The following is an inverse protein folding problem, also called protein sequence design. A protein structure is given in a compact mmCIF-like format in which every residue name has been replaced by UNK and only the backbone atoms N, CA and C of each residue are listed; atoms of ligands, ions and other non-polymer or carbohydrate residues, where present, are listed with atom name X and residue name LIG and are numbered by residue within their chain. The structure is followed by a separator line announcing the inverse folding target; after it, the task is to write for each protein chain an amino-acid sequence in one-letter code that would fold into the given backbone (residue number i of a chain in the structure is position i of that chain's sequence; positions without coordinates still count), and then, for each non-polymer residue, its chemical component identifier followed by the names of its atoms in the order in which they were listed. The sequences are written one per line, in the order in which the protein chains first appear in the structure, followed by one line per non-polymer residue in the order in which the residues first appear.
data_IF_508929552604
#
_entry.id   IF_508929552604
#
_cell.length_a   1.000
_cell.length_b   1.000
_cell.length_c   1.000
_cell.angle_alpha   90.00
_cell.angle_beta   90.00
_cell.angle_gamma   90.00
#
_symmetry.space_group_name_H-M   'P 1'
#
loop_
_entity.id
_entity.type
_entity.pdbx_description
1 polymer ?
#
# COMPACT_ATOMS: atom_id res chain seq x y z
N UNK A 1 40.30 41.77 90.74
CA UNK A 1 41.32 42.53 89.45
C UNK A 1 39.77 41.50 88.48
N UNK A 2 39.35 42.75 87.59
CA UNK A 2 38.33 41.93 86.64
C UNK A 2 38.83 41.90 85.45
N UNK A 3 38.84 40.61 84.26
CA UNK A 3 39.57 40.28 83.55
C UNK A 3 38.44 40.62 82.29
N UNK A 4 38.72 41.63 81.57
CA UNK A 4 37.52 42.12 80.17
C UNK A 4 38.07 41.03 79.36
N UNK A 5 37.42 40.36 78.72
CA UNK A 5 37.62 39.16 77.86
C UNK A 5 36.76 40.23 76.65
N UNK A 6 37.46 40.37 75.45
CA UNK A 6 37.40 41.00 74.00
C UNK A 6 36.67 39.76 73.25
N UNK A 7 35.42 39.45 73.02
CA UNK A 7 34.45 38.82 72.24
C UNK A 7 35.07 39.66 70.42
N UNK A 8 35.83 38.93 70.17
CA UNK A 8 36.00 39.21 68.45
C UNK A 8 34.51 38.19 67.39
N UNK A 9 33.72 39.27 67.04
CA UNK A 9 33.01 39.21 66.32
C UNK A 9 33.52 38.80 64.63
N UNK A 10 33.91 37.21 64.31
CA UNK A 10 33.88 36.55 63.21
C UNK A 10 32.90 37.40 61.76
N UNK A 11 33.48 38.00 60.91
CA UNK A 11 32.46 38.03 60.03
C UNK A 11 32.32 36.87 59.22
N UNK A 12 30.56 37.48 58.89
CA UNK A 12 30.12 35.88 58.18
C UNK A 12 30.61 35.86 56.54
N UNK A 13 30.96 34.44 56.55
CA UNK A 13 31.37 34.44 54.76
C UNK A 13 30.65 34.69 54.03
N UNK A 14 30.50 35.25 53.12
CA UNK A 14 29.46 35.52 51.77
C UNK A 14 29.58 34.11 50.95
N UNK A 15 28.77 33.43 51.15
CA UNK A 15 28.45 32.10 50.46
C UNK A 15 28.49 33.12 48.49
N UNK A 16 29.32 32.50 47.89
CA UNK A 16 29.43 32.54 46.04
C UNK A 16 28.16 32.26 45.95
N UNK A 17 27.36 33.53 45.10
CA UNK A 17 25.53 32.56 44.31
C UNK A 17 26.31 31.24 43.26
N UNK A 18 25.42 30.71 43.39
CA UNK A 18 25.93 29.21 42.96
C UNK A 18 24.85 29.51 41.34
N UNK A 19 25.84 30.41 40.17
CA UNK A 19 25.10 30.18 39.04
C UNK A 19 24.74 28.57 38.44
N UNK A 20 23.70 28.37 38.77
CA UNK A 20 22.93 27.24 38.10
C UNK A 20 23.51 27.27 36.21
N UNK A 21 24.09 26.34 35.40
CA UNK A 21 24.40 26.32 34.42
C UNK A 21 22.81 26.61 33.53
N UNK A 22 22.25 26.81 33.31
CA UNK A 22 21.27 26.66 32.22
C UNK A 22 20.99 25.94 31.43
N UNK A 23 20.26 24.32 31.34
CA UNK A 23 20.67 23.82 30.29
C UNK A 23 19.73 24.15 29.52
N UNK A 24 20.54 23.59 28.13
CA UNK A 24 20.11 24.48 26.61
C UNK A 24 18.67 23.59 26.60
N UNK A 25 17.77 24.52 25.96
CA UNK A 25 16.57 24.52 26.35
C UNK A 25 15.95 24.12 24.90
N UNK A 26 16.07 23.24 24.43
CA UNK A 26 15.15 22.90 23.54
C UNK A 26 14.01 24.21 22.26
N UNK A 27 14.59 24.41 21.28
CA UNK A 27 13.99 25.66 20.69
C UNK A 27 12.64 25.03 20.52
N UNK A 28 11.63 25.98 20.21
CA UNK A 28 10.25 25.76 20.30
C UNK A 28 9.80 25.37 19.06
N UNK A 29 10.55 25.91 17.72
CA UNK A 29 10.86 25.70 16.46
C UNK A 29 10.44 23.95 16.32
N UNK A 30 9.45 23.57 15.70
CA UNK A 30 9.13 21.93 14.92
C UNK A 30 10.96 22.17 14.43
N UNK A 31 11.60 21.90 14.80
CA UNK A 31 13.26 20.79 14.16
C UNK A 31 12.42 19.88 12.51
N UNK A 32 12.84 19.87 11.45
CA UNK A 32 13.03 19.15 10.92
C UNK A 32 12.50 17.50 11.67
N UNK A 33 11.03 17.31 10.71
CA UNK A 33 10.36 16.35 11.78
C UNK A 33 11.27 15.02 11.75
N UNK A 34 11.48 14.43 13.03
CA UNK A 34 12.56 13.51 13.21
C UNK A 34 11.52 11.81 11.91
N UNK A 35 12.93 11.65 11.44
CA UNK A 35 12.48 10.05 11.26
C UNK A 35 11.48 9.41 11.78
N UNK A 36 10.46 9.05 11.20
CA UNK A 36 9.21 8.53 11.43
C UNK A 36 9.13 6.71 11.42
N UNK A 37 8.43 5.91 12.34
CA UNK A 37 8.69 4.90 12.62
C UNK A 37 8.24 3.94 11.59
N UNK A 38 7.13 4.78 10.73
CA UNK A 38 6.61 4.30 9.58
C UNK A 38 7.34 4.46 8.41
N UNK A 39 8.53 5.66 8.27
CA UNK A 39 9.35 5.47 7.22
C UNK A 39 10.88 4.39 7.70
N UNK A 40 11.04 4.56 8.58
CA UNK A 40 12.09 3.00 8.91
C UNK A 40 11.77 1.70 8.11
N UNK A 41 10.52 1.54 8.40
CA UNK A 41 9.97 -0.10 8.33
C UNK A 41 9.82 0.62 6.96
N UNK A 42 9.03 1.03 6.27
CA UNK A 42 8.99 0.95 4.79
C UNK A 42 10.40 0.85 4.13
N UNK A 43 11.80 1.78 4.24
CA UNK A 43 12.64 1.69 3.88
C UNK A 43 13.53 0.73 4.03
N UNK A 44 13.33 -0.27 5.19
CA UNK A 44 14.09 -1.86 5.77
C UNK A 44 12.96 -2.56 4.91
N UNK A 45 11.85 -2.61 4.81
CA UNK A 45 10.89 -3.53 3.78
C UNK A 45 11.49 -3.44 2.64
N UNK A 46 11.94 -2.35 2.18
CA UNK A 46 11.99 -2.07 0.44
C UNK A 46 13.88 -2.38 0.46
N UNK A 47 14.19 -2.74 1.40
CA UNK A 47 15.89 -3.29 1.63
C UNK A 47 15.55 -4.60 1.36
N UNK A 48 14.66 -5.18 2.37
CA UNK A 48 14.37 -6.67 2.04
C UNK A 48 13.67 -7.38 0.77
N UNK A 49 12.95 -6.62 0.29
CA UNK A 49 12.61 -6.80 -1.31
C UNK A 49 13.70 -6.59 -2.63
N UNK A 50 14.64 -6.54 -1.85
CA UNK A 50 15.48 -5.65 -2.87
C UNK A 50 15.06 -4.77 -3.53
N UNK A 51 14.07 -4.08 -3.37
CA UNK A 51 13.75 -2.43 -4.73
C UNK A 51 14.70 -1.35 -4.36
N UNK A 52 14.86 -0.78 -5.31
CA UNK A 52 15.46 0.37 -5.37
C UNK A 52 15.87 0.93 -3.98
N UNK A 53 17.55 1.55 -4.21
CA UNK A 53 17.45 2.19 -2.42
C UNK A 53 17.24 3.40 -2.42
N UNK A 54 16.25 3.65 -2.00
CA UNK A 54 15.37 4.88 -1.36
C UNK A 54 15.22 5.44 0.18
N UNK A 55 16.19 6.16 -0.11
CA UNK A 55 16.89 6.75 1.27
C UNK A 55 15.44 7.07 2.85
N UNK A 56 15.83 6.50 3.72
CA UNK A 56 14.33 7.03 4.87
C UNK A 56 13.67 8.12 4.61
N UNK A 57 14.29 9.20 4.39
CA UNK A 57 13.62 10.41 4.31
C UNK A 57 13.30 10.75 3.36
N UNK A 58 13.54 10.04 2.20
CA UNK A 58 12.01 10.17 0.90
C UNK A 58 10.90 8.89 1.27
N UNK A 59 10.80 8.79 1.84
CA UNK A 59 9.50 8.19 2.48
C UNK A 59 8.21 9.08 2.80
N UNK A 60 7.25 9.24 2.11
CA UNK A 60 6.83 10.93 2.76
C UNK A 60 5.23 9.92 3.38
N UNK A 61 4.91 10.23 4.87
CA UNK A 61 3.69 9.66 5.35
C UNK A 61 2.28 9.93 4.60
N UNK A 62 1.32 9.69 4.31
CA UNK A 62 -0.04 9.46 3.76
C UNK A 62 -1.32 9.55 4.77
N UNK A 63 -2.04 10.40 4.77
CA UNK A 63 -3.26 10.23 5.13
C UNK A 63 -3.76 9.01 5.18
N UNK A 64 -4.07 8.45 4.94
CA UNK A 64 -4.62 7.16 4.62
C UNK A 64 -3.71 6.48 5.80
N UNK A 65 -2.53 6.73 6.45
CA UNK A 65 -1.76 5.72 7.23
C UNK A 65 -0.37 4.56 6.09
N UNK A 66 -0.15 5.16 4.85
CA UNK A 66 0.49 4.60 3.93
C UNK A 66 1.74 5.37 4.14
N UNK A 67 3.45 5.13 3.52
CA UNK A 67 3.66 6.18 3.29
C UNK A 67 4.53 5.84 1.68
N UNK A 68 4.52 6.83 1.31
CA UNK A 68 5.18 7.04 -0.34
C UNK A 68 6.48 7.10 -0.61
N UNK A 69 6.99 6.75 -2.03
CA UNK A 69 8.32 7.07 -2.41
C UNK A 69 8.07 7.56 -3.37
N UNK A 70 9.19 8.49 -4.21
CA UNK A 70 9.31 8.94 -5.69
C UNK A 70 9.84 8.29 -6.35
N UNK A 71 10.20 7.64 -7.62
CA UNK A 71 11.45 6.74 -8.28
C UNK A 71 11.67 7.86 -9.57
N UNK A 72 12.68 7.74 -10.57
CA UNK A 72 12.55 8.48 -11.48
C UNK A 72 11.64 7.81 -12.53
N UNK A 73 11.32 8.44 -13.37
CA UNK A 73 10.33 8.15 -14.25
C UNK A 73 8.84 8.70 -13.60
N UNK A 74 8.90 9.51 -13.05
CA UNK A 74 7.50 9.63 -12.54
C UNK A 74 6.80 8.30 -11.65
N UNK A 75 7.66 6.95 -11.15
CA UNK A 75 7.26 5.79 -10.36
C UNK A 75 7.34 6.33 -9.14
N UNK A 76 5.65 5.77 -8.43
CA UNK A 76 6.01 6.19 -7.25
C UNK A 76 5.86 4.60 -6.29
N UNK A 77 5.87 4.51 -5.07
CA UNK A 77 5.70 3.14 -4.07
C UNK A 77 5.30 3.88 -3.14
N UNK A 78 4.31 2.73 -3.00
CA UNK A 78 3.41 3.10 -1.89
C UNK A 78 3.48 1.84 -1.09
N UNK A 79 3.99 2.10 0.27
CA UNK A 79 4.22 0.82 1.49
C UNK A 79 2.93 1.13 2.39
N UNK A 80 2.16 0.05 2.42
CA UNK A 80 1.39 -0.28 3.83
C UNK A 80 1.35 -1.89 4.20
N UNK A 81 0.81 -2.53 5.60
CA UNK A 81 1.04 -3.16 5.89
C UNK A 81 0.95 -4.50 5.21
N UNK A 82 -0.20 -4.30 3.77
CA UNK A 82 -0.27 -5.78 2.96
C UNK A 82 1.16 -5.62 2.16
N UNK A 83 2.09 -4.75 1.87
CA UNK A 83 3.12 -4.51 0.84
C UNK A 83 3.43 -3.46 0.26
N UNK A 84 3.96 -3.55 -0.61
CA UNK A 84 4.04 -2.19 -1.78
C UNK A 84 3.54 -2.52 -2.94
N UNK A 85 2.91 -1.48 -3.15
CA UNK A 85 1.94 -0.88 -4.63
C UNK A 85 2.90 0.21 -5.45
N UNK A 86 3.23 -0.66 -6.64
CA UNK A 86 3.67 0.20 -7.55
C UNK A 86 2.70 0.95 -8.41
N UNK A 87 2.82 2.54 -8.28
CA UNK A 87 2.18 3.30 -9.37
C UNK A 87 3.01 3.68 -10.51
N UNK A 88 2.97 2.95 -11.60
CA UNK A 88 3.79 3.50 -12.73
C UNK A 88 2.51 4.36 -13.78
N UNK A 89 3.53 5.35 -14.32
CA UNK A 89 2.60 6.39 -14.96
C UNK A 89 2.54 5.23 -16.94
N UNK A 90 1.67 5.11 -17.58
CA UNK A 90 1.24 5.00 -18.73
C UNK A 90 1.64 6.28 -19.61
N UNK A 91 1.81 5.65 -21.02
CA UNK A 91 2.06 6.91 -21.90
C UNK A 91 0.41 7.67 -22.25
N UNK A 92 -0.55 6.76 -21.99
CA UNK A 92 -1.99 7.17 -21.79
C UNK A 92 -2.47 8.64 -21.15
N UNK A 93 -1.98 8.74 -19.75
CA UNK A 93 -1.78 9.92 -19.52
C UNK A 93 -2.21 8.79 -17.82
N UNK A 94 -3.03 7.95 -17.42
CA UNK A 94 -2.89 7.02 -16.24
C UNK A 94 -2.04 6.66 -15.44
N UNK A 95 -2.07 6.25 -14.48
CA UNK A 95 -1.03 5.25 -13.44
C UNK A 95 -1.79 4.04 -13.54
N UNK A 96 -1.02 3.00 -13.90
CA UNK A 96 -1.16 1.76 -13.36
C UNK A 96 -0.78 1.07 -11.83
N UNK A 97 -1.47 0.42 -11.12
CA UNK A 97 -1.39 0.57 -9.35
C UNK A 97 -0.62 -1.11 -9.75
N UNK A 98 0.30 -1.75 -9.12
CA UNK A 98 0.52 -3.03 -9.25
C UNK A 98 1.30 -3.32 -7.81
N UNK A 99 0.35 -4.38 -7.28
CA UNK A 99 1.65 -5.06 -5.96
C UNK A 99 2.08 -5.42 -6.44
N UNK A 100 3.43 -5.43 -5.35
CA UNK A 100 4.60 -5.59 -6.22
C UNK A 100 5.27 -6.42 -5.16
N UNK A 101 6.35 -7.55 -5.18
CA UNK A 101 7.15 -8.51 -3.99
C UNK A 101 8.73 -8.15 -3.59
N UNK A 102 8.84 -7.61 -5.09
CA UNK A 102 10.46 -7.56 -5.25
C UNK A 102 10.61 -6.43 -6.11
N UNK A 103 12.00 -6.16 -6.42
CA UNK A 103 12.75 -5.67 -7.85
C UNK A 103 12.13 -6.16 -9.36
N UNK A 104 12.26 -7.51 -9.48
CA UNK A 104 11.48 -7.90 -10.91
C UNK A 104 10.32 -7.85 -11.08
N UNK A 105 9.41 -7.31 -10.24
CA UNK A 105 8.20 -6.70 -9.69
C UNK A 105 7.92 -5.37 -10.20
N UNK A 106 8.94 -5.07 -9.85
CA UNK A 106 8.63 -3.62 -9.81
C UNK A 106 8.57 -3.02 -11.56
N UNK A 107 10.09 -4.07 -12.44
CA UNK A 107 10.38 -3.62 -13.45
C UNK A 107 9.25 -4.28 -14.65
N UNK A 108 8.68 -5.25 -13.89
CA UNK A 108 7.71 -5.68 -14.79
C UNK A 108 6.43 -4.94 -14.65
N UNK A 109 5.93 -4.62 -13.58
CA UNK A 109 5.10 -3.48 -13.59
C UNK A 109 5.58 -2.05 -14.69
N UNK A 110 6.95 -1.84 -14.37
CA UNK A 110 6.88 -0.44 -15.22
C UNK A 110 6.63 -0.72 -16.72
N UNK A 111 7.06 -2.01 -17.32
CA UNK A 111 7.26 -2.65 -18.38
C UNK A 111 5.83 -2.75 -19.04
N UNK A 112 4.90 -3.30 -18.22
CA UNK A 112 3.79 -3.43 -18.27
C UNK A 112 2.64 -2.15 -18.48
N UNK A 113 3.20 -0.96 -17.97
CA UNK A 113 2.43 0.25 -18.29
C UNK A 113 3.10 0.94 -19.70
N UNK A 114 4.21 1.12 -19.80
CA UNK A 114 4.43 1.30 -21.19
C UNK A 114 4.12 0.73 -22.43
N UNK A 115 3.38 -0.52 -22.07
CA UNK A 115 3.00 -1.59 -23.36
C UNK A 115 1.35 -0.88 -23.05
N UNK A 116 0.82 0.03 -22.34
CA UNK A 116 -0.87 0.24 -22.12
C UNK A 116 -1.28 0.77 -23.71
N UNK A 117 -0.10 0.73 -24.04
CA UNK A 117 -1.45 1.96 -25.97
C UNK A 117 -1.45 0.53 -26.31
N UNK A 118 -1.28 -0.60 -26.14
CA UNK A 118 -1.68 -2.20 -27.17
C UNK A 118 -2.61 -2.64 -26.77
N UNK A 119 -3.43 -2.37 -25.41
CA UNK A 119 -4.75 -2.55 -24.89
C UNK A 119 -5.34 -1.52 -25.05
N UNK A 120 -5.25 -0.22 -24.98
CA UNK A 120 -6.27 0.87 -24.63
C UNK A 120 -5.63 2.34 -26.30
N UNK A 121 -5.15 1.59 -27.35
CA UNK A 121 -4.87 2.45 -28.24
C UNK A 121 -3.92 3.65 -28.07
N UNK A 122 -3.06 4.46 -28.78
CA UNK A 122 -2.07 4.81 -28.87
C UNK A 122 -2.91 6.62 -28.54
N UNK A 123 -2.17 7.51 -27.44
CA UNK A 123 -2.62 8.52 -26.95
C UNK A 123 -3.31 9.94 -28.77
N UNK A 124 -4.27 10.19 -28.69
CA UNK A 124 -5.02 11.09 -29.62
C UNK A 124 -4.73 12.14 -28.57
N UNK A 125 -4.21 12.92 -29.71
CA UNK A 125 -4.15 14.68 -29.03
C UNK A 125 -5.33 15.10 -30.29
N UNK A 126 -6.56 15.63 -29.15
CA UNK A 126 -7.58 15.80 -29.92
C UNK A 126 -7.31 17.32 -30.32
N UNK A 127 -7.87 17.91 -31.57
CA UNK A 127 -7.53 19.54 -31.67
C UNK A 127 -9.34 19.87 -30.70
N UNK A 128 -9.31 21.12 -30.34
CA UNK A 128 -10.43 22.01 -29.92
C UNK A 128 -11.54 21.57 -30.72
N UNK A 129 -11.84 21.60 -32.03
CA UNK A 129 -12.72 21.37 -33.03
C UNK A 129 -13.06 20.08 -32.73
N UNK A 130 -11.73 19.08 -32.70
CA UNK A 130 -12.52 17.72 -32.67
C UNK A 130 -12.90 17.24 -31.46
N UNK A 131 -12.46 17.52 -30.28
CA UNK A 131 -13.00 17.39 -29.01
C UNK A 131 -14.38 17.73 -28.49
N UNK A 132 -14.68 19.18 -29.48
CA UNK A 132 -15.99 19.85 -29.74
C UNK A 132 -17.30 18.81 -30.40
N UNK A 133 -16.51 17.83 -31.46
CA UNK A 133 -17.43 16.70 -32.46
C UNK A 133 -17.74 15.48 -31.58
N UNK A 134 -16.82 14.65 -30.52
CA UNK A 134 -16.79 13.83 -29.37
C UNK A 134 -17.74 14.84 -28.31
N UNK A 135 -18.96 15.76 -28.61
CA UNK A 135 -19.42 16.25 -27.30
C UNK A 135 -20.40 15.24 -27.43
N UNK A 136 -21.04 14.63 -28.56
CA UNK A 136 -22.13 13.55 -28.61
C UNK A 136 -21.80 12.27 -27.61
N UNK A 137 -20.82 12.03 -27.20
CA UNK A 137 -19.63 10.61 -26.42
C UNK A 137 -20.23 11.23 -25.15
N UNK A 138 -20.17 12.63 -24.95
CA UNK A 138 -20.01 13.31 -23.15
C UNK A 138 -21.22 14.07 -22.97
N UNK A 139 -22.16 13.59 -24.57
CA UNK A 139 -24.09 14.15 -23.75
C UNK A 139 -24.28 13.37 -22.71
N UNK A 140 -24.53 13.81 -21.42
CA UNK A 140 -25.72 13.80 -20.65
C UNK A 140 -26.85 12.81 -21.14
N UNK A 141 -26.78 11.56 -20.88
CA UNK A 141 -27.69 10.47 -21.64
C UNK A 141 -29.07 10.92 -20.94
N UNK A 142 -30.38 10.88 -21.61
CA UNK A 142 -31.72 11.19 -21.40
C UNK A 142 -31.96 9.53 -20.65
N UNK A 143 -33.39 9.48 -19.54
CA UNK A 143 -33.60 8.77 -19.19
C UNK A 143 -34.24 7.63 -20.31
N UNK A 144 -34.65 8.85 -21.16
CA UNK A 144 -35.24 7.53 -22.35
C UNK A 144 -34.23 7.02 -23.68
N UNK A 145 -33.15 7.33 -23.31
CA UNK A 145 -31.97 7.53 -24.39
C UNK A 145 -31.48 5.86 -23.54
N UNK A 146 -31.38 5.52 -22.40
CA UNK A 146 -31.04 4.44 -21.72
C UNK A 146 -32.35 3.67 -21.72
N UNK A 147 -33.15 4.04 -21.76
CA UNK A 147 -34.31 2.85 -21.71
C UNK A 147 -34.17 2.37 -23.19
N UNK A 148 -34.10 3.33 -24.24
CA UNK A 148 -34.26 2.64 -25.44
C UNK A 148 -33.00 1.67 -25.81
N UNK A 149 -31.75 2.17 -24.90
CA UNK A 149 -30.74 1.31 -25.39
C UNK A 149 -31.38 0.02 -24.43
N UNK A 150 -32.04 -0.44 -23.10
CA UNK A 150 -32.03 -1.31 -22.59
C UNK A 150 -33.03 -2.38 -23.37
N UNK A 151 -33.85 -1.59 -23.96
CA UNK A 151 -34.59 -2.48 -24.87
C UNK A 151 -34.22 -2.69 -26.41
N UNK A 152 -33.27 -2.23 -26.62
CA UNK A 152 -32.52 -2.58 -27.83
C UNK A 152 -31.79 -3.75 -27.52
N UNK A 153 -30.97 -4.12 -26.56
CA UNK A 153 -30.46 -5.11 -25.64
C UNK A 153 -30.95 -6.06 -25.16
N UNK A 154 -31.20 -6.60 -26.65
CA UNK A 154 -32.05 -8.02 -26.13
C UNK A 154 -31.08 -9.38 -26.87
N UNK A 155 -29.95 -9.17 -26.41
CA UNK A 155 -28.71 -10.53 -26.12
C UNK A 155 -30.07 -11.28 -25.26
N UNK A 156 -30.59 -12.29 -26.52
CA UNK A 156 -31.27 -13.31 -25.42
C UNK A 156 -30.30 -14.15 -24.51
N UNK A 157 -30.87 -14.12 -23.33
CA UNK A 157 -30.04 -14.65 -22.11
C UNK A 157 -29.78 -16.49 -22.62
N UNK A 158 -28.36 -16.53 -23.36
CA UNK A 158 -27.60 -18.04 -23.48
C UNK A 158 -28.02 -18.72 -22.39
N UNK A 159 -28.57 -20.01 -22.10
CA UNK A 159 -29.17 -21.04 -20.87
C UNK A 159 -27.19 -21.35 -20.90
N UNK A 160 -27.19 -20.67 -19.59
CA UNK A 160 -26.01 -20.71 -18.63
C UNK A 160 -25.94 -22.47 -18.90
N UNK A 161 -24.37 -22.97 -18.91
CA UNK A 161 -24.52 -24.26 -18.56
C UNK A 161 -24.47 -24.97 -17.34
N UNK A 162 -25.73 -25.85 -17.45
CA UNK A 162 -25.62 -26.13 -15.38
C UNK A 162 -24.37 -26.54 -15.17
N UNK A 163 -24.04 -25.57 -13.88
CA UNK A 163 -23.06 -25.61 -12.80
C UNK A 163 -23.10 -27.10 -12.61
N UNK A 164 -22.41 -28.23 -13.56
CA UNK A 164 -22.50 -29.54 -12.74
C UNK A 164 -21.22 -28.95 -11.72
N UNK A 165 -22.20 -29.20 -10.51
CA UNK A 165 -21.09 -28.86 -8.71
C UNK A 165 -20.20 -29.88 -8.62
N UNK A 166 -18.54 -29.63 -9.22
CA UNK A 166 -17.80 -30.62 -9.02
C UNK A 166 -16.97 -30.36 -7.04
N UNK A 167 -18.05 -31.31 -6.39
CA UNK A 167 -17.49 -31.82 -5.35
C UNK A 167 -17.95 -32.69 -4.15
N UNK A 168 -19.44 -33.24 -4.64
CA UNK A 168 -20.02 -34.05 -3.94
C UNK A 168 -19.95 -35.15 -3.88
N UNK A 169 -19.59 -35.95 -4.97
CA UNK A 169 -19.56 -37.29 -5.32
C UNK A 169 -17.72 -38.01 -5.58
N UNK A 170 -16.88 -37.51 -4.75
CA UNK A 170 -15.69 -37.88 -4.75
C UNK A 170 -15.44 -38.26 -3.45
N UNK A 171 -16.37 -37.47 -2.39
CA UNK A 171 -16.32 -38.03 -1.26
C UNK A 171 -17.24 -39.24 -0.69
N UNK A 172 -18.21 -39.25 -1.70
CA UNK A 172 -19.01 -40.75 -1.36
C UNK A 172 -18.42 -41.74 -1.86
N UNK A 173 -17.91 -41.91 -3.13
CA UNK A 173 -16.94 -42.66 -3.78
C UNK A 173 -15.99 -42.89 -2.95
N UNK A 174 -15.21 -42.33 -2.37
CA UNK A 174 -13.83 -42.95 -1.46
C UNK A 174 -14.14 -43.57 -0.51
N UNK A 175 -15.76 -42.88 0.19
CA UNK A 175 -15.72 -43.83 1.41
C UNK A 175 -16.42 -45.65 0.96
N UNK A 176 -17.14 -45.49 -0.06
CA UNK A 176 -17.64 -46.93 -0.78
C UNK A 176 -16.27 -47.82 -0.53
N UNK A 177 -15.06 -47.30 -1.60
CA UNK A 177 -14.19 -47.97 -2.05
C UNK A 177 -13.27 -48.43 -0.65
N UNK A 178 -13.62 -47.54 0.47
CA UNK A 178 -12.72 -47.97 1.56
C UNK A 178 -14.21 -48.96 2.24
N UNK A 179 -15.18 -48.74 2.78
CA UNK A 179 -15.48 -49.58 2.81
C UNK A 179 -15.84 -51.10 2.54
N UNK A 180 -15.69 -51.30 1.32
CA UNK A 180 -16.02 -52.55 1.04
C UNK A 180 -14.18 -53.37 0.90
N UNK A 181 -13.28 -52.34 1.41
CA UNK A 181 -11.82 -53.13 1.64
C UNK A 181 -11.64 -53.67 3.08
N UNK A 182 -12.51 -53.41 3.79
CA UNK A 182 -12.73 -53.60 5.08
C UNK A 182 -13.51 -54.87 5.34
N UNK A 183 -14.52 -55.01 4.36
CA UNK A 183 -15.46 -56.13 4.28
C UNK A 183 -14.56 -57.50 4.13
N UNK A 184 -13.58 -57.34 2.94
CA UNK A 184 -13.31 -58.80 2.48
C UNK A 184 -11.96 -59.09 3.56
N UNK A 185 -11.13 -58.26 4.55
CA UNK A 185 -10.74 -58.59 5.22
C UNK A 185 -10.94 -59.51 7.07
N UNK A 186 -12.24 -59.45 6.97
CA UNK A 186 -12.69 -60.09 8.28
C UNK A 186 -13.28 -61.49 7.69
N UNK A 187 -13.47 -61.63 6.49
CA UNK A 187 -14.35 -63.30 6.00
C UNK A 187 -13.00 -64.32 5.48
N UNK A 188 -12.10 -63.93 5.97
CA UNK A 188 -10.19 -64.90 6.18
C UNK A 188 -9.99 -64.94 7.32
N UNK A 189 -10.43 -64.72 8.26
CA UNK A 189 -10.11 -65.41 9.70
C UNK A 189 -11.28 -65.80 10.09
N UNK A 190 -11.40 -67.10 10.28
CA UNK A 190 -11.86 -67.70 10.94
C UNK A 190 -11.73 -69.42 10.83
N UNK A 191 -10.43 -69.67 11.06
CA UNK A 191 -10.29 -71.52 11.62
C UNK A 191 -10.57 -71.16 13.16
#
# INVERSE_FOLDING_TARGET
MSRKTHTKKRPAATKPAVLRAVLPIRPATPGPEFITEQQMNAAYAARLAGLPLIPITAWAPQPNGAVRAHLPAGVSLTHQPAGFTAHTPCPNGAHHHTPITNDQGLRDATAAAAHCTDLHGQPRTLTLHQAAATTEDTQQLSRDDIDAGLTADHDQAQPHPTETTPGYNIALAAAEAHGRAAAQHQETSCD
#
